data_IF_791024767697
#
_entry.id   IF_791024767697
#
_cell.length_a   1.000
_cell.length_b   1.000
_cell.length_c   1.000
_cell.angle_alpha   90.00
_cell.angle_beta   90.00
_cell.angle_gamma   90.00
#
_symmetry.space_group_name_H-M   'P 1'
#
loop_
_entity.id
_entity.type
_entity.pdbx_description
1 polymer ?
#
# COMPACT_ATOMS: atom_id res chain seq x y z
N UNK A 1 4.97 -6.61 -4.56
CA UNK A 1 4.47 -5.92 -5.46
C UNK A 1 3.86 -3.85 -4.80
N UNK A 2 4.37 -3.40 -4.74
CA UNK A 2 4.32 -2.33 -4.90
C UNK A 2 2.75 -1.76 -5.30
N UNK A 3 1.78 -2.50 -4.24
CA UNK A 3 0.50 -1.48 -4.58
C UNK A 3 0.57 -0.21 -4.58
N UNK A 4 0.12 0.75 -6.04
CA UNK A 4 0.69 1.64 -6.41
C UNK A 4 -0.59 2.46 -5.73
N UNK A 5 -0.56 3.37 -4.56
CA UNK A 5 -1.88 3.91 -4.10
C UNK A 5 -1.40 5.05 -4.40
N UNK A 6 -2.15 5.82 -5.62
CA UNK A 6 -1.98 6.75 -6.62
C UNK A 6 -3.19 7.32 -5.84
N UNK A 7 -2.82 7.71 -4.22
CA UNK A 7 -3.87 9.09 -4.04
C UNK A 7 -3.19 10.22 -3.61
N UNK A 8 -3.66 11.34 -4.37
CA UNK A 8 -2.81 12.35 -4.21
C UNK A 8 -3.23 13.23 -3.28
N UNK A 9 -2.91 14.17 -2.84
CA UNK A 9 -2.71 15.34 -2.04
C UNK A 9 -3.64 16.30 -2.89
N UNK A 10 -4.78 16.62 -2.25
CA UNK A 10 -5.60 18.11 -2.94
C UNK A 10 -4.89 19.22 -2.90
N UNK A 11 -3.86 19.68 -2.08
CA UNK A 11 -3.68 20.79 -1.60
C UNK A 11 -2.55 21.03 -2.84
N UNK A 12 -1.62 19.63 -2.58
CA UNK A 12 -0.04 19.91 -3.65
C UNK A 12 -0.35 19.04 -4.33
N UNK A 13 -1.24 18.32 -4.65
CA UNK A 13 -1.14 17.19 -6.06
C UNK A 13 -0.28 16.30 -6.19
N UNK A 14 0.85 16.02 -4.99
CA UNK A 14 1.97 15.23 -4.91
C UNK A 14 1.16 13.75 -4.37
N UNK A 15 1.60 12.28 -4.79
CA UNK A 15 0.99 11.51 -4.33
C UNK A 15 1.35 11.24 -2.48
N UNK A 16 0.40 10.56 -2.50
CA UNK A 16 0.41 10.29 -0.29
C UNK A 16 1.44 9.63 -0.66
N UNK A 17 2.23 8.99 0.51
CA UNK A 17 2.88 8.02 0.66
C UNK A 17 2.29 6.54 0.90
N UNK A 18 2.39 5.45 0.42
CA UNK A 18 2.22 4.28 0.45
C UNK A 18 2.56 3.47 1.59
N UNK A 19 2.27 2.53 2.26
CA UNK A 19 2.25 1.06 3.04
C UNK A 19 2.18 -0.08 2.23
N UNK A 20 3.00 -1.01 2.25
CA UNK A 20 2.57 -2.41 1.88
C UNK A 20 3.21 -3.31 3.25
N UNK A 21 3.19 -4.27 2.88
CA UNK A 21 4.19 -5.39 4.01
C UNK A 21 4.30 -6.47 3.26
N UNK A 22 6.06 -6.85 3.20
CA UNK A 22 6.31 -7.98 2.81
C UNK A 22 7.27 -8.93 3.65
N UNK A 23 7.06 -10.14 3.56
CA UNK A 23 8.21 -10.65 4.38
C UNK A 23 7.79 -10.76 6.08
N UNK A 24 7.10 -10.02 6.44
CA UNK A 24 7.05 -9.03 8.05
C UNK A 24 7.33 -7.82 8.37
N UNK A 25 8.14 -6.82 7.26
CA UNK A 25 8.81 -6.19 7.10
C UNK A 25 7.65 -4.83 6.27
N UNK A 26 7.53 -3.85 6.91
CA UNK A 26 6.94 -2.92 6.36
C UNK A 26 7.64 -1.77 5.65
N UNK A 27 7.09 -2.11 4.36
CA UNK A 27 7.88 -0.92 3.17
C UNK A 27 6.57 -0.07 2.51
N UNK A 28 7.58 1.23 3.20
CA UNK A 28 7.08 2.82 3.07
C UNK A 28 7.14 3.09 1.72
N UNK A 29 6.58 4.06 0.51
CA UNK A 29 7.21 5.03 -0.48
C UNK A 29 5.97 6.45 0.15
N UNK A 30 7.36 7.00 -0.18
CA UNK A 30 6.56 8.30 -0.35
C UNK A 30 7.24 9.21 -1.36
N UNK A 31 6.84 10.03 -2.02
CA UNK A 31 7.18 10.78 -3.31
C UNK A 31 6.74 12.30 -3.23
N UNK A 32 7.78 13.31 -3.48
CA UNK A 32 8.22 14.60 -3.71
C UNK A 32 8.38 15.22 -4.93
N UNK A 33 7.62 16.43 -5.33
CA UNK A 33 8.14 17.07 -6.61
C UNK A 33 8.20 18.26 -5.75
N UNK A 34 10.14 18.53 -5.71
CA UNK A 34 10.59 19.89 -5.16
C UNK A 34 11.34 20.75 -6.14
N UNK A 35 10.97 21.79 -5.82
CA UNK A 35 11.51 22.87 -6.95
C UNK A 35 12.91 23.30 -6.78
N UNK A 36 13.79 22.41 -6.73
CA UNK A 36 15.00 22.80 -6.42
C UNK A 36 15.58 21.43 -7.35
N UNK A 37 17.02 21.93 -8.11
CA UNK A 37 17.53 21.05 -8.69
C UNK A 37 17.97 20.04 -8.01
N UNK A 38 18.77 18.59 -8.48
CA UNK A 38 18.98 17.50 -7.90
C UNK A 38 20.39 17.76 -6.97
N UNK A 39 21.09 18.46 -7.32
CA UNK A 39 22.21 18.62 -6.48
C UNK A 39 22.08 19.54 -5.35
N UNK A 40 20.97 20.45 -5.35
CA UNK A 40 20.50 21.47 -4.26
C UNK A 40 19.78 20.17 -3.00
N UNK A 41 18.85 19.19 -3.69
CA UNK A 41 18.48 18.62 -2.99
C UNK A 41 19.61 17.43 -2.27
N UNK A 42 20.33 17.03 -3.07
CA UNK A 42 21.87 16.07 -2.49
C UNK A 42 22.12 16.57 -1.59
N UNK A 43 22.55 17.64 -1.77
CA UNK A 43 23.32 18.60 -0.27
C UNK A 43 22.40 18.42 0.70
N UNK A 44 20.88 18.99 0.84
CA UNK A 44 20.63 18.80 1.76
C UNK A 44 20.09 17.58 2.98
N UNK A 45 20.76 16.49 1.41
CA UNK A 45 20.12 14.92 2.23
C UNK A 45 21.60 14.12 2.57
N UNK A 46 22.80 14.81 2.61
CA UNK A 46 24.27 14.67 2.51
C UNK A 46 25.07 15.56 3.22
N UNK A 47 24.76 16.73 3.34
CA UNK A 47 25.74 17.62 4.39
C UNK A 47 24.96 17.65 5.64
N UNK A 48 25.97 17.30 7.09
CA UNK A 48 25.32 17.07 8.04
C UNK A 48 24.76 18.51 9.00
N UNK A 49 25.17 19.40 8.23
CA UNK A 49 24.14 21.02 8.62
C UNK A 49 23.56 21.07 8.11
N UNK A 50 22.62 20.47 6.88
CA UNK A 50 21.61 20.92 6.66
C UNK A 50 21.19 19.97 6.73
N UNK A 51 21.17 18.76 7.15
CA UNK A 51 20.62 17.65 7.93
C UNK A 51 20.03 18.35 9.22
N UNK A 52 20.78 18.69 9.52
CA UNK A 52 20.04 19.67 11.09
C UNK A 52 19.05 19.92 11.03
N UNK A 53 18.59 21.29 10.24
CA UNK A 53 17.61 21.62 9.88
C UNK A 53 16.42 20.88 9.47
N UNK A 54 16.06 19.70 9.50
CA UNK A 54 15.16 19.10 8.72
C UNK A 54 14.64 17.75 9.23
N UNK A 55 16.01 16.99 9.46
CA UNK A 55 15.83 15.75 9.81
C UNK A 55 16.19 15.16 11.44
N UNK A 56 17.79 15.78 11.87
CA UNK A 56 18.38 15.46 12.96
C UNK A 56 19.43 15.52 12.82
N UNK A 57 20.66 15.79 14.02
CA UNK A 57 21.86 16.19 14.63
C UNK A 57 22.76 15.04 13.56
N UNK A 58 23.53 14.78 12.55
CA UNK A 58 23.56 13.59 11.70
C UNK A 58 25.21 14.30 11.98
N UNK A 59 26.08 12.56 11.86
CA UNK A 59 27.20 12.40 11.39
C UNK A 59 27.10 11.53 10.20
N UNK A 60 27.87 11.94 8.95
CA UNK A 60 27.79 11.06 7.52
C UNK A 60 28.91 10.91 7.04
N UNK A 61 29.49 9.49 6.84
CA UNK A 61 30.82 9.43 5.92
C UNK A 61 29.84 9.89 4.43
N UNK A 62 30.56 10.58 3.70
CA UNK A 62 29.96 10.08 2.38
C UNK A 62 30.73 9.54 1.69
N UNK A 63 30.81 8.62 1.36
CA UNK A 63 30.85 6.89 0.63
C UNK A 63 30.25 6.02 0.90
N UNK A 64 30.02 4.83 0.16
CA UNK A 64 29.36 3.75 0.36
C UNK A 64 30.36 3.09 0.93
N UNK A 65 29.87 2.21 2.27
CA UNK A 65 30.70 1.53 2.97
C UNK A 65 30.88 2.32 4.25
N UNK A 66 30.67 4.02 4.15
CA UNK A 66 30.62 4.88 5.34
C UNK A 66 29.79 4.61 6.51
N UNK A 67 30.36 4.89 7.60
CA UNK A 67 29.68 5.01 9.11
C UNK A 67 28.54 6.19 8.71
N UNK A 68 27.41 6.27 9.36
CA UNK A 68 26.58 7.33 9.48
C UNK A 68 26.09 7.20 11.46
N UNK A 69 25.63 8.60 11.88
CA UNK A 69 24.60 8.36 13.25
C UNK A 69 24.03 9.56 13.28
N UNK A 70 22.72 9.14 12.94
CA UNK A 70 21.62 10.60 13.24
C UNK A 70 20.63 10.09 15.08
N UNK A 71 20.42 11.67 15.49
CA UNK A 71 20.40 12.23 16.67
C UNK A 71 18.98 12.44 16.53
N UNK A 72 18.45 11.91 17.02
CA UNK A 72 16.60 12.71 16.07
C UNK A 72 16.47 14.05 17.68
N UNK A 73 16.35 15.03 16.89
CA UNK A 73 15.84 16.48 17.89
C UNK A 73 14.18 16.84 17.81
N UNK A 74 13.41 15.35 17.74
CA UNK A 74 12.06 15.82 18.10
C UNK A 74 11.53 14.95 19.10
N UNK A 75 12.42 14.64 19.73
CA UNK A 75 12.32 13.49 21.84
C UNK A 75 11.35 14.66 22.35
N UNK A 76 10.99 15.88 22.12
CA UNK A 76 10.52 16.73 23.32
C UNK A 76 11.27 16.30 24.50
N UNK A 77 10.97 15.70 25.61
CA UNK A 77 11.54 15.86 27.42
C UNK A 77 12.12 14.38 27.36
N UNK A 78 11.65 13.50 26.36
CA UNK A 78 12.42 11.98 25.97
C UNK A 78 13.76 12.15 25.72
N UNK A 79 14.53 11.11 26.10
CA UNK A 79 15.82 10.65 25.56
C UNK A 79 16.01 10.58 24.39
N UNK A 80 16.50 11.31 23.19
CA UNK A 80 16.49 11.40 22.21
C UNK A 80 17.65 10.25 21.22
N UNK A 81 16.23 9.71 20.58
CA UNK A 81 17.02 8.18 20.21
C UNK A 81 17.75 8.65 19.09
N UNK A 82 19.29 7.48 19.05
CA UNK A 82 20.11 8.10 17.73
C UNK A 82 19.84 6.36 17.14
N UNK A 83 19.76 6.25 15.88
CA UNK A 83 20.18 5.72 14.98
C UNK A 83 21.69 5.58 14.22
N UNK A 84 22.30 4.04 14.36
CA UNK A 84 23.60 4.21 13.33
C UNK A 84 23.60 3.07 12.49
N UNK A 85 24.56 3.77 11.19
CA UNK A 85 24.32 1.94 10.49
C UNK A 85 25.27 2.67 9.67
N UNK A 86 25.62 1.90 8.44
CA UNK A 86 26.17 1.85 6.94
C UNK A 86 25.29 2.51 6.48
N UNK A 87 26.63 3.38 4.87
CA UNK A 87 26.03 3.79 3.73
C UNK A 87 25.86 2.83 3.00
N UNK A 88 24.73 2.08 2.34
CA UNK A 88 25.31 1.41 1.43
C UNK A 88 25.10 1.43 0.18
N UNK A 89 24.73 2.89 -0.09
CA UNK A 89 24.88 3.47 -1.35
C UNK A 89 24.95 4.65 -1.63
N UNK A 90 25.94 5.47 -2.34
CA UNK A 90 26.29 6.69 -2.26
C UNK A 90 26.52 7.29 -3.97
N UNK A 91 25.45 7.53 -4.63
CA UNK A 91 25.97 7.81 -6.02
C UNK A 91 25.47 9.66 -6.06
N UNK A 92 26.36 10.35 -6.23
CA UNK A 92 25.50 11.97 -5.87
C UNK A 92 25.28 12.05 -7.58
N UNK A 93 24.58 13.18 -8.07
CA UNK A 93 23.35 13.72 -7.19
C UNK A 93 21.89 12.69 -7.16
N UNK A 94 22.27 11.60 -7.45
CA UNK A 94 21.07 10.50 -7.85
C UNK A 94 20.55 9.39 -6.22
N UNK A 95 21.01 8.86 -5.62
CA UNK A 95 20.97 7.70 -5.03
C UNK A 95 21.26 7.61 -3.26
N UNK A 96 21.47 8.49 -2.52
CA UNK A 96 21.86 7.68 -1.18
C UNK A 96 20.61 6.44 -0.44
N UNK A 97 21.28 5.29 0.27
CA UNK A 97 21.14 4.52 0.79
C UNK A 97 21.31 4.19 2.00
N UNK A 98 20.93 4.36 3.39
CA UNK A 98 20.99 3.95 4.35
C UNK A 98 20.89 2.32 4.94
N UNK A 99 21.57 1.69 5.60
CA UNK A 99 20.60 0.41 6.73
C UNK A 99 21.19 0.98 8.14
N UNK A 100 20.42 0.82 8.73
CA UNK A 100 20.07 1.66 9.90
C UNK A 100 19.88 0.69 11.01
N UNK A 101 20.24 0.40 12.26
CA UNK A 101 19.79 -0.33 12.94
C UNK A 101 18.39 0.36 13.87
N UNK A 102 17.69 1.43 13.90
CA UNK A 102 16.47 1.77 13.98
C UNK A 102 15.31 1.86 12.83
N UNK A 103 15.55 2.15 11.76
CA UNK A 103 15.16 2.54 10.66
C UNK A 103 14.84 1.37 9.59
N UNK A 104 15.56 0.40 9.70
CA UNK A 104 15.90 -0.18 8.73
C UNK A 104 16.29 0.55 7.32
N UNK A 105 16.36 -0.11 6.30
CA UNK A 105 16.74 0.50 4.82
C UNK A 105 16.41 1.44 4.48
N UNK A 106 16.90 2.45 4.41
CA UNK A 106 16.28 3.93 3.90
C UNK A 106 16.93 4.33 2.42
N UNK A 107 16.14 4.73 1.46
CA UNK A 107 16.69 5.21 -0.08
C UNK A 107 15.88 5.92 -0.21
N UNK A 108 17.02 7.17 -0.73
CA UNK A 108 16.42 8.32 -1.75
C UNK A 108 16.67 8.17 -2.89
N UNK A 109 16.15 8.75 -3.97
CA UNK A 109 16.43 8.14 -5.41
C UNK A 109 15.53 9.83 -5.92
N UNK A 110 16.29 10.42 -6.52
CA UNK A 110 16.60 11.87 -7.07
C UNK A 110 16.86 11.63 -8.53
N UNK A 111 15.53 12.01 -9.23
CA UNK A 111 15.11 11.98 -10.50
C UNK A 111 14.73 13.25 -10.96
N UNK A 112 15.70 14.21 -11.90
CA UNK A 112 15.62 15.06 -12.65
C UNK A 112 14.22 15.33 -13.03
N UNK A 113 13.61 16.32 -13.55
CA UNK A 113 12.43 16.96 -13.69
C UNK A 113 12.45 18.23 -14.23
N UNK A 114 11.25 18.75 -15.41
CA UNK A 114 11.63 20.15 -16.01
C UNK A 114 11.53 21.25 -14.55
N UNK A 115 10.95 21.26 -13.76
CA UNK A 115 11.01 22.29 -12.67
C UNK A 115 11.48 21.56 -11.44
N UNK A 116 12.26 20.97 -11.48
CA UNK A 116 13.35 20.46 -9.84
C UNK A 116 13.63 19.06 -10.03
N UNK A 117 13.10 18.62 -9.25
CA UNK A 117 13.85 17.19 -8.68
C UNK A 117 12.34 16.18 -8.05
N UNK A 118 12.17 15.15 -9.25
CA UNK A 118 11.21 13.99 -8.39
C UNK A 118 12.07 13.10 -7.54
N UNK A 119 11.90 13.07 -6.04
CA UNK A 119 12.33 12.43 -5.04
C UNK A 119 11.06 11.70 -4.80
N UNK A 120 11.88 10.13 -4.44
CA UNK A 120 11.57 8.58 -4.39
C UNK A 120 11.95 8.45 -3.19
N UNK A 121 11.48 8.22 -1.93
CA UNK A 121 11.95 7.82 -0.48
C UNK A 121 11.14 6.47 -0.25
N UNK A 122 11.89 5.68 0.00
CA UNK A 122 11.58 4.51 0.96
C UNK A 122 11.86 3.86 2.30
N UNK A 123 11.16 3.48 2.87
CA UNK A 123 11.77 2.94 4.25
C UNK A 123 11.27 1.64 4.22
N UNK A 124 12.31 0.50 4.06
CA UNK A 124 12.15 -1.16 4.61
C UNK A 124 12.66 -1.02 6.05
N UNK A 125 11.38 -1.41 7.05
CA UNK A 125 11.77 -1.82 8.51
C UNK A 125 11.04 -2.84 8.75
N UNK A 126 11.61 -3.49 10.10
CA UNK A 126 10.59 -4.21 10.52
C UNK A 126 9.80 -3.65 11.95
N UNK A 127 8.82 -3.20 11.51
CA UNK A 127 7.70 -2.60 13.12
C UNK A 127 6.39 -4.28 13.12
N UNK A 128 6.14 -3.55 14.23
CA UNK A 128 4.52 -4.37 14.50
C UNK A 128 3.24 -3.28 13.68
N UNK A 129 2.39 -4.14 13.18
CA UNK A 129 1.62 -2.89 12.44
C UNK A 129 1.13 -1.71 13.07
N UNK A 130 0.12 -1.92 14.00
CA UNK A 130 0.35 -0.68 14.91
C UNK A 130 1.04 0.88 14.67
N UNK A 131 2.43 0.34 14.28
CA UNK A 131 3.52 0.92 14.01
C UNK A 131 3.37 1.92 12.29
N UNK A 132 3.05 1.08 11.60
CA UNK A 132 3.36 1.91 10.29
C UNK A 132 2.79 2.96 10.45
N UNK A 133 1.90 3.38 10.23
CA UNK A 133 0.84 4.63 10.36
C UNK A 133 1.76 5.49 10.78
N UNK A 134 2.17 5.54 11.90
CA UNK A 134 3.12 6.52 12.71
C UNK A 134 4.32 6.68 12.01
N UNK A 135 5.02 5.63 11.75
CA UNK A 135 6.07 5.91 10.81
C UNK A 135 5.78 6.16 9.59
N UNK A 136 4.99 6.13 8.78
CA UNK A 136 4.49 6.74 7.56
C UNK A 136 4.30 8.28 7.76
N UNK A 137 3.42 8.80 9.07
CA UNK A 137 3.40 9.98 8.94
C UNK A 137 4.63 10.38 9.82
N UNK A 138 5.32 10.05 10.38
CA UNK A 138 7.02 10.48 10.69
C UNK A 138 7.52 10.46 9.49
N UNK A 139 7.73 9.87 8.42
CA UNK A 139 8.33 10.43 7.85
C UNK A 139 7.79 11.08 6.67
N UNK A 140 6.38 11.05 6.50
CA UNK A 140 5.88 12.46 5.62
C UNK A 140 6.32 14.11 6.42
N UNK A 141 6.55 13.74 7.47
CA UNK A 141 6.29 15.25 8.13
C UNK A 141 7.47 15.76 8.13
N UNK A 142 9.00 14.78 8.19
CA UNK A 142 10.13 14.62 8.05
C UNK A 142 10.07 15.56 6.49
N UNK A 143 10.10 14.86 5.25
CA UNK A 143 10.40 15.05 3.96
C UNK A 143 9.24 16.38 3.70
N UNK A 144 8.30 17.36 4.54
CA UNK A 144 7.59 18.29 4.35
C UNK A 144 8.82 19.29 4.64
N UNK A 145 9.77 18.82 6.26
CA UNK A 145 10.59 19.79 6.36
C UNK A 145 11.76 20.23 5.66
N UNK A 146 12.16 18.79 4.78
CA UNK A 146 13.06 19.10 4.06
C UNK A 146 12.46 19.98 2.75
N UNK A 147 11.42 19.89 2.15
CA UNK A 147 10.93 21.08 1.54
C UNK A 147 10.88 22.01 1.83
N UNK A 148 10.66 22.45 3.21
CA UNK A 148 10.59 23.78 3.62
C UNK A 148 12.16 24.36 3.98
N UNK A 149 13.16 23.29 4.24
CA UNK A 149 14.43 23.66 4.42
C UNK A 149 15.57 23.81 3.38
N UNK A 150 14.64 23.19 1.77
CA UNK A 150 15.29 23.58 0.74
C UNK A 150 14.87 25.22 0.05
N UNK A 151 13.93 25.50 0.87
CA UNK A 151 13.20 27.11 0.83
C UNK A 151 14.25 28.40 1.94
N UNK A 152 15.40 27.42 2.57
CA UNK A 152 15.85 28.08 3.67
C UNK A 152 15.19 28.58 4.92
N UNK A 153 14.04 27.66 5.03
CA UNK A 153 13.66 27.35 6.71
C UNK A 153 14.56 26.59 7.33
N UNK A 154 13.88 26.41 8.69
CA UNK A 154 14.64 25.72 9.75
C UNK A 154 13.59 25.22 10.52
N UNK A 155 13.49 24.05 10.73
CA UNK A 155 12.61 23.41 11.94
C UNK A 155 13.13 23.92 13.31
N UNK A 156 12.35 24.68 14.82
CA UNK A 156 12.71 25.02 15.69
C UNK A 156 12.47 24.12 16.49
N UNK A 157 13.57 22.97 17.13
CA UNK A 157 13.11 21.94 17.44
C UNK A 157 12.99 22.35 19.18
N UNK A 158 13.49 23.45 19.02
CA UNK A 158 13.58 23.40 20.67
C UNK A 158 11.74 24.09 21.38
N UNK A 159 10.94 24.56 20.17
CA UNK A 159 9.82 24.59 20.12
C UNK A 159 8.72 23.40 19.51
N UNK A 160 9.25 22.52 19.14
CA UNK A 160 8.82 21.35 18.18
C UNK A 160 7.61 20.63 18.68
N UNK A 161 6.68 20.48 18.08
CA UNK A 161 5.48 19.88 18.31
C UNK A 161 4.64 19.28 17.51
N UNK A 162 3.69 17.89 18.38
CA UNK A 162 3.55 16.89 17.66
C UNK A 162 2.21 17.14 16.44
N UNK A 163 1.67 18.79 16.34
CA UNK A 163 0.91 19.22 15.81
C UNK A 163 0.43 19.09 14.44
N UNK A 164 1.75 19.44 13.15
CA UNK A 164 1.45 18.90 11.88
C UNK A 164 1.29 17.17 11.96
N UNK A 165 2.64 16.63 12.73
CA UNK A 165 2.42 14.97 12.80
C UNK A 165 1.55 14.19 12.89
N UNK A 166 0.24 14.87 13.81
CA UNK A 166 -1.00 14.69 14.03
C UNK A 166 -2.24 14.51 12.74
N UNK A 167 -1.49 15.83 12.32
CA UNK A 167 -2.42 16.04 10.99
C UNK A 167 -2.27 14.83 9.78
N UNK A 168 -0.94 14.19 9.47
CA UNK A 168 -0.46 13.19 8.76
C UNK A 168 -1.00 11.83 9.61
N UNK A 169 -0.82 11.73 10.64
CA UNK A 169 -0.77 10.93 10.83
C UNK A 169 -3.01 10.04 11.23
N UNK A 170 -3.69 11.17 11.48
CA UNK A 170 -4.97 11.32 11.41
C UNK A 170 -5.42 10.87 9.94
N UNK A 171 -4.80 12.10 8.94
CA UNK A 171 -5.11 11.26 7.37
C UNK A 171 -4.35 9.98 6.85
N UNK A 172 -3.35 8.92 7.42
CA UNK A 172 -2.76 7.88 6.71
C UNK A 172 -4.07 6.87 7.56
N UNK A 173 -4.29 7.09 8.74
CA UNK A 173 -5.10 6.06 9.59
C UNK A 173 -6.51 5.93 9.16
N UNK A 174 -6.94 7.07 8.53
CA UNK A 174 -8.04 7.07 7.76
C UNK A 174 -8.30 6.30 6.36
N UNK A 175 -6.90 6.86 5.77
CA UNK A 175 -6.89 5.98 4.31
C UNK A 175 -6.35 4.73 5.01
N UNK A 176 -5.66 4.14 5.80
CA UNK A 176 -5.63 2.63 5.83
C UNK A 176 -6.50 1.84 6.11
N UNK A 177 -7.56 2.57 7.17
CA UNK A 177 -8.76 1.92 7.92
C UNK A 177 -9.63 2.34 6.24
N UNK A 178 -9.33 2.91 5.70
CA UNK A 178 -10.35 2.31 4.27
C UNK A 178 -10.36 1.72 3.52
N UNK A 179 -8.66 1.32 3.36
CA UNK A 179 -8.37 0.52 2.48
C UNK A 179 -8.85 -0.75 3.15
N UNK A 180 -8.56 -1.58 4.42
CA UNK A 180 -8.62 -2.73 5.01
C UNK A 180 -10.36 -2.93 4.49
N UNK A 181 -11.02 -1.93 5.63
CA UNK A 181 -12.25 -2.08 5.20
C UNK A 181 -12.78 -2.69 4.05
N UNK A 182 -12.44 -2.43 2.77
CA UNK A 182 -12.43 -2.71 1.12
C UNK A 182 -12.16 -3.95 1.09
N UNK A 183 -10.68 -4.64 1.48
CA UNK A 183 -9.83 -5.46 1.73
C UNK A 183 -10.99 -6.53 2.33
N UNK A 184 -11.93 -6.11 3.82
CA UNK A 184 -12.94 -7.03 4.11
C UNK A 184 -13.87 -7.23 3.38
N UNK A 185 -14.57 -5.91 2.60
CA UNK A 185 -15.69 -6.45 1.83
C UNK A 185 -15.14 -7.57 0.79
N UNK A 186 -14.27 -7.14 0.16
CA UNK A 186 -13.99 -8.74 -1.01
C UNK A 186 -13.30 -10.19 -0.18
N UNK A 187 -13.40 -9.72 0.94
CA UNK A 187 -12.77 -11.16 1.86
C UNK A 187 -14.00 -11.81 2.39
N UNK A 188 -15.45 -10.89 3.10
CA UNK A 188 -16.35 -11.51 3.24
C UNK A 188 -17.35 -12.26 1.94
N UNK A 189 -17.04 -11.40 0.55
CA UNK A 189 -17.74 -12.38 -0.32
C UNK A 189 -17.01 -13.22 -0.71
N UNK A 190 -15.46 -14.16 -0.71
CA UNK A 190 -15.61 -14.90 -0.52
C UNK A 190 -15.81 -16.21 0.29
N UNK A 191 -15.85 -15.28 1.37
CA UNK A 191 -16.09 -16.20 2.60
C UNK A 191 -17.93 -16.71 2.07
N UNK A 192 -18.53 -15.82 1.99
CA UNK A 192 -19.97 -16.03 1.58
C UNK A 192 -20.16 -17.24 0.66
N UNK A 193 -19.03 -16.91 -1.02
CA UNK A 193 -19.01 -17.94 -1.74
C UNK A 193 -18.63 -19.21 -1.39
N UNK A 194 -18.02 -19.24 -0.43
CA UNK A 194 -17.28 -20.63 0.00
C UNK A 194 -17.94 -21.55 0.89
N UNK A 195 -18.90 -20.57 1.75
CA UNK A 195 -19.48 -21.33 2.46
C UNK A 195 -21.17 -21.45 2.11
N UNK A 196 -21.15 -21.17 0.58
CA UNK A 196 -22.52 -21.36 0.06
C UNK A 196 -23.75 -21.45 -0.11
N UNK A 197 -23.41 -19.67 0.69
CA UNK A 197 -24.30 -18.96 1.39
C UNK A 197 -24.57 -17.46 0.62
N UNK A 198 -25.63 -17.47 -0.20
CA UNK A 198 -25.94 -16.06 -1.22
C UNK A 198 -26.31 -14.88 -0.31
N UNK A 199 -27.11 -15.34 1.01
CA UNK A 199 -27.33 -14.03 1.97
C UNK A 199 -25.92 -13.71 2.34
N UNK A 200 -24.95 -14.01 2.66
CA UNK A 200 -23.78 -13.96 3.45
C UNK A 200 -22.22 -13.41 2.20
N UNK A 201 -23.02 -13.90 1.12
CA UNK A 201 -22.21 -13.25 -0.33
C UNK A 201 -22.66 -11.89 -0.51
N UNK A 202 -23.58 -12.11 -0.66
CA UNK A 202 -24.31 -10.44 -1.19
C UNK A 202 -24.54 -9.32 0.21
N UNK A 203 -24.20 -9.83 1.43
CA UNK A 203 -24.37 -8.87 2.30
C UNK A 203 -23.33 -7.66 1.91
N UNK A 204 -21.79 -7.39 1.58
CA UNK A 204 -21.18 -6.44 1.54
C UNK A 204 -21.62 -5.77 0.49
N UNK A 205 -22.62 -6.31 -0.30
CA UNK A 205 -23.23 -5.08 -1.75
C UNK A 205 -24.05 -4.13 -1.00
N UNK A 206 -24.04 -2.84 -2.14
CA UNK A 206 -25.19 -2.00 -2.06
C UNK A 206 -26.42 -2.80 -2.05
N UNK A 207 -27.23 -1.96 -1.82
CA UNK A 207 -28.98 -2.56 -1.99
C UNK A 207 -29.07 -2.77 -3.15
N UNK A 208 -28.35 -1.61 -4.47
CA UNK A 208 -28.57 -1.79 -5.64
C UNK A 208 -27.31 -1.83 -6.41
N UNK A 209 -26.28 -2.53 -5.65
CA UNK A 209 -25.26 -3.13 -6.12
C UNK A 209 -25.15 -4.10 -6.54
N UNK A 210 -24.38 -4.26 -7.84
CA UNK A 210 -24.24 -5.58 -9.07
C UNK A 210 -23.03 -6.63 -8.88
N UNK A 211 -23.47 -7.87 -9.07
CA UNK A 211 -22.31 -8.43 -9.68
C UNK A 211 -22.13 -8.79 -10.96
N UNK A 212 -21.09 -9.36 -11.47
CA UNK A 212 -21.23 -10.24 -12.68
C UNK A 212 -20.01 -11.50 -12.75
N UNK A 213 -20.86 -12.21 -12.80
CA UNK A 213 -20.55 -13.81 -13.23
C UNK A 213 -19.40 -14.30 -14.20
N UNK A 214 -18.83 -15.34 -13.68
CA UNK A 214 -17.64 -15.75 -15.04
C UNK A 214 -18.24 -15.69 -16.32
N UNK A 215 -19.50 -16.12 -16.43
CA UNK A 215 -19.94 -16.24 -17.82
C UNK A 215 -20.68 -15.07 -18.36
N UNK A 216 -20.50 -13.76 -17.09
CA UNK A 216 -20.92 -12.39 -18.05
C UNK A 216 -21.89 -12.20 -17.12
N UNK A 217 -22.77 -12.83 -16.73
CA UNK A 217 -24.25 -13.25 -16.33
C UNK A 217 -24.41 -11.93 -15.40
N UNK A 218 -24.99 -10.88 -14.73
CA UNK A 218 -25.28 -9.87 -14.38
C UNK A 218 -26.54 -9.90 -13.13
N UNK A 219 -26.53 -9.77 -11.98
CA UNK A 219 -27.53 -9.98 -10.83
C UNK A 219 -27.24 -8.26 -10.17
N UNK A 220 -28.14 -7.43 -10.21
CA UNK A 220 -28.45 -6.19 -9.66
C UNK A 220 -29.51 -6.37 -8.65
N UNK A 221 -28.83 -5.72 -7.77
CA UNK A 221 -29.94 -5.47 -6.17
C UNK A 221 -29.25 -6.63 -5.49
N UNK A 222 -28.75 -6.41 -4.04
CA UNK A 222 -28.52 -7.23 -3.09
C UNK A 222 -29.20 -8.78 -2.98
N UNK A 223 -30.76 -8.31 -2.57
CA UNK A 223 -31.77 -9.37 -2.62
C UNK A 223 -31.88 -10.21 -4.07
N UNK A 224 -31.77 -9.90 -4.83
CA UNK A 224 -31.60 -10.66 -6.15
C UNK A 224 -30.35 -11.29 -6.14
N UNK A 225 -29.17 -10.86 -6.04
CA UNK A 225 -27.85 -11.49 -5.62
C UNK A 225 -27.88 -12.46 -4.57
N UNK A 226 -28.85 -11.99 -3.32
CA UNK A 226 -28.76 -13.81 -2.63
C UNK A 226 -29.71 -14.46 -2.82
N UNK A 227 -31.13 -14.41 -3.78
CA UNK A 227 -31.81 -15.53 -4.04
C UNK A 227 -31.01 -16.46 -5.24
N UNK A 228 -30.05 -15.33 -6.40
CA UNK A 228 -29.63 -16.37 -7.61
C UNK A 228 -28.21 -17.09 -7.03
N UNK A 229 -28.06 -16.75 -6.38
CA UNK A 229 -26.76 -17.53 -5.38
C UNK A 229 -27.40 -18.31 -4.69
N UNK A 230 -28.14 -18.23 -3.49
CA UNK A 230 -28.95 -19.77 -3.12
C UNK A 230 -29.10 -20.97 -4.33
N UNK A 231 -29.85 -20.48 -5.24
CA UNK A 231 -30.25 -21.17 -6.35
C UNK A 231 -29.36 -21.86 -7.25
N UNK A 232 -28.02 -21.33 -7.32
CA UNK A 232 -26.85 -21.75 -7.67
C UNK A 232 -26.68 -23.01 -6.94
N UNK A 233 -26.21 -22.54 -5.55
CA UNK A 233 -25.34 -23.44 -4.23
C UNK A 233 -26.79 -24.66 -4.06
N UNK A 234 -27.97 -24.29 -4.28
CA UNK A 234 -28.92 -25.50 -3.99
C UNK A 234 -28.85 -26.70 -5.27
N UNK A 235 -27.92 -26.14 -6.79
CA UNK A 235 -28.07 -26.96 -7.89
C UNK A 235 -27.06 -27.78 -8.15
N UNK A 236 -25.97 -26.98 -7.64
CA UNK A 236 -24.57 -27.25 -8.11
C UNK A 236 -23.58 -27.12 -6.61
N UNK A 237 -22.80 -28.36 -6.39
CA UNK A 237 -21.36 -28.21 -5.38
C UNK A 237 -20.66 -27.11 -6.09
N UNK A 238 -20.40 -26.13 -5.87
CA UNK A 238 -19.56 -25.48 -5.88
C UNK A 238 -17.97 -25.27 -5.75
N UNK A 239 -17.27 -24.81 -6.88
CA UNK A 239 -16.05 -24.98 -6.20
C UNK A 239 -15.37 -23.84 -5.91
N UNK A 240 -14.28 -24.32 -4.42
CA UNK A 240 -13.58 -22.90 -3.43
C UNK A 240 -13.32 -22.13 -4.17
N UNK A 241 -13.46 -20.93 -3.50
CA UNK A 241 -12.21 -19.41 -4.41
C UNK A 241 -11.03 -19.78 -3.09
N UNK A 242 -9.91 -19.19 -4.05
CA UNK A 242 -8.52 -19.16 -3.57
C UNK A 242 -8.33 -17.56 -4.52
N UNK A 243 -7.61 -16.92 -3.60
CA UNK A 243 -7.40 -15.80 -4.33
C UNK A 243 -6.58 -15.02 -3.42
N UNK A 244 -5.92 -14.01 -4.11
CA UNK A 244 -4.78 -12.76 -3.52
C UNK A 244 -5.08 -11.36 -4.38
N UNK A 245 -5.11 -10.60 -3.40
CA UNK A 245 -5.26 -9.26 -3.73
C UNK A 245 -3.92 -8.75 -4.07
N UNK A 246 -3.81 -7.75 -5.52
CA UNK A 246 -2.73 -7.70 -6.34
C UNK A 246 -3.10 -6.29 -5.93
N UNK A 247 -4.23 -5.20 -5.54
CA UNK A 247 -4.17 -4.17 -6.00
C UNK A 247 -5.38 -3.45 -4.91
N UNK A 248 -5.36 -2.43 -3.70
CA UNK A 248 -6.58 -2.18 -3.58
C UNK A 248 -6.08 -0.31 -3.74
N UNK A 249 -6.76 0.40 -3.90
CA UNK A 249 -6.98 2.04 -3.84
C UNK A 249 -8.00 2.59 -3.46
N UNK A 250 -7.86 3.77 -2.99
CA UNK A 250 -8.75 5.09 -3.33
C UNK A 250 -8.75 5.79 -5.13
N UNK A 251 -10.00 5.98 -5.38
CA UNK A 251 -10.06 6.68 -6.01
C UNK A 251 -10.75 8.02 -6.32
N UNK A 252 -11.45 7.93 -5.66
CA UNK A 252 -12.04 9.46 -5.07
C UNK A 252 -12.99 9.95 -3.67
N UNK A 253 -13.03 10.60 -3.20
CA UNK A 253 -13.64 10.57 -2.06
C UNK A 253 -14.72 9.35 -1.69
N UNK A 254 -14.80 8.92 -0.67
CA UNK A 254 -15.66 6.88 -0.90
C UNK A 254 -15.33 6.48 -1.73
N UNK A 255 -14.79 6.39 -2.39
CA UNK A 255 -14.99 5.52 -3.66
C UNK A 255 -13.39 4.68 -3.58
N UNK A 256 -13.33 3.49 -3.96
CA UNK A 256 -12.53 2.47 -4.32
C UNK A 256 -12.49 1.30 -5.12
N UNK A 257 -11.13 0.85 -5.57
CA UNK A 257 -11.22 0.30 -6.57
C UNK A 257 -10.42 -0.97 -5.83
N UNK A 258 -10.77 -2.52 -6.01
CA UNK A 258 -9.78 -3.35 -5.52
C UNK A 258 -9.87 -4.05 -6.50
N UNK A 259 -8.42 -4.99 -6.88
CA UNK A 259 -8.45 -5.97 -8.01
C UNK A 259 -7.35 -7.06 -6.95
N UNK A 260 -7.88 -8.30 -7.50
CA UNK A 260 -7.34 -10.00 -6.84
C UNK A 260 -7.47 -10.11 -8.36
N UNK A 261 -6.44 -11.31 -8.03
CA UNK A 261 -6.67 -12.95 -9.01
C UNK A 261 -7.12 -14.05 -8.13
N UNK A 262 -8.07 -14.73 -8.53
CA UNK A 262 -8.83 -15.90 -7.78
C UNK A 262 -8.24 -17.12 -8.96
N UNK A 263 -8.19 -18.35 -8.45
CA UNK A 263 -8.73 -19.80 -8.65
C UNK A 263 -9.89 -20.58 -8.01
N UNK A 264 -9.98 -21.60 -8.53
CA UNK A 264 -11.27 -22.52 -7.76
C UNK A 264 -10.96 -23.67 -7.50
N UNK A 265 -10.66 -24.44 -6.77
CA UNK A 265 -10.52 -25.63 -6.06
C UNK A 265 -11.72 -26.39 -6.31
N UNK A 266 -12.20 -27.69 -6.83
CA UNK A 266 -13.39 -28.27 -7.59
C UNK A 266 -13.80 -29.08 -6.55
N UNK A 267 -15.03 -29.35 -6.26
CA UNK A 267 -15.68 -30.41 -5.01
C UNK A 267 -14.18 -31.66 -5.13
N UNK A 268 -14.09 -32.54 -3.98
CA UNK A 268 -13.33 -33.95 -4.35
C UNK A 268 -11.34 -33.18 -4.75
N UNK A 269 -11.45 -32.37 -5.46
CA UNK A 269 -10.00 -31.66 -5.89
C UNK A 269 -9.63 -31.62 -4.69
N UNK A 270 -7.57 -31.98 -4.68
CA UNK A 270 -6.92 -31.07 -4.30
C UNK A 270 -6.13 -29.89 -4.47
N UNK A 271 -6.47 -29.37 -5.72
CA UNK A 271 -5.75 -28.69 -6.55
C UNK A 271 -6.42 -27.80 -7.45
N UNK A 272 -6.06 -26.73 -7.61
CA UNK A 272 -6.81 -25.78 -8.30
C UNK A 272 -6.88 -25.80 -9.93
N UNK A 273 -8.02 -25.41 -10.28
CA UNK A 273 -8.60 -26.01 -11.88
C UNK A 273 -8.01 -24.39 -12.68
N UNK A 274 -6.99 -24.36 -13.38
CA UNK A 274 -6.36 -23.73 -14.40
C UNK A 274 -7.31 -22.96 -15.16
N UNK A 275 -8.83 -23.65 -15.54
CA UNK A 275 -9.35 -23.52 -16.54
C UNK A 275 -10.28 -22.17 -16.60
N UNK A 276 -10.31 -21.89 -15.03
CA UNK A 276 -11.31 -20.91 -14.02
C UNK A 276 -10.40 -19.63 -13.35
N UNK A 277 -9.47 -19.81 -13.04
CA UNK A 277 -8.81 -18.88 -13.12
C UNK A 277 -8.99 -17.62 -13.35
N UNK A 278 -9.74 -16.56 -13.12
CA UNK A 278 -9.78 -15.02 -12.89
C UNK A 278 -10.04 -13.72 -12.28
N UNK A 279 -9.64 -12.81 -12.80
CA UNK A 279 -9.13 -11.14 -12.46
C UNK A 279 -10.31 -11.03 -11.95
N UNK A 280 -10.53 -10.40 -10.68
CA UNK A 280 -11.89 -10.49 -9.68
C UNK A 280 -11.65 -8.78 -9.82
N UNK A 281 -12.61 -7.88 -9.98
CA UNK A 281 -12.55 -6.47 -10.26
C UNK A 281 -13.39 -6.22 -8.72
N UNK A 282 -13.48 -5.26 -8.31
CA UNK A 282 -14.68 -5.04 -6.75
C UNK A 282 -14.38 -3.25 -6.58
N UNK A 283 -15.68 -2.32 -6.93
CA UNK A 283 -15.94 -1.14 -6.86
C UNK A 283 -16.18 -0.83 -5.83
N UNK A 284 -16.19 0.06 -4.70
CA UNK A 284 -16.63 -0.18 -3.61
C UNK A 284 -16.98 1.93 -3.17
N UNK A 285 -17.96 1.94 -2.26
CA UNK A 285 -18.56 3.33 -2.13
C UNK A 285 -18.52 3.39 -0.65
N UNK A 286 -18.33 4.36 -0.13
CA UNK A 286 -18.95 4.84 1.52
C UNK A 286 -19.99 5.35 1.48
N UNK A 287 -20.93 4.97 1.84
CA UNK A 287 -22.55 5.66 2.17
C UNK A 287 -22.59 6.19 3.73
N UNK A 288 -22.68 6.68 4.03
CA UNK A 288 -22.88 7.33 5.51
C UNK A 288 -21.80 6.44 6.62
N UNK A 289 -21.05 6.60 6.12
CA UNK A 289 -19.53 6.30 6.89
C UNK A 289 -19.38 4.76 6.62
N UNK A 290 -20.17 4.08 5.78
CA UNK A 290 -19.85 2.56 5.71
C UNK A 290 -19.56 2.23 3.93
N UNK A 291 -18.43 1.31 4.11
CA UNK A 291 -18.34 0.44 2.95
C UNK A 291 -19.20 -0.23 2.10
N UNK A 292 -19.39 -0.18 1.04
CA UNK A 292 -20.02 -1.21 0.36
C UNK A 292 -19.73 -1.05 -0.77
N UNK A 293 -20.19 -2.17 -1.35
CA UNK A 293 -19.33 -2.99 -3.08
C UNK A 293 -20.48 -2.69 -3.94
N UNK A 294 -20.30 -1.58 -4.69
CA UNK A 294 -21.32 -1.23 -6.18
C UNK A 294 -21.04 -1.89 -6.92
N UNK A 295 -19.73 -2.65 -7.21
CA UNK A 295 -19.67 -3.76 -8.38
C UNK A 295 -18.79 -5.05 -7.95
N UNK A 296 -19.04 -5.91 -8.24
CA UNK A 296 -17.84 -7.21 -8.65
C UNK A 296 -17.91 -7.66 -9.66
N UNK A 297 -17.03 -7.82 -10.47
CA UNK A 297 -16.85 -8.91 -11.73
C UNK A 297 -15.63 -9.77 -11.32
N UNK A 298 -15.98 -11.02 -12.04
CA UNK A 298 -15.06 -11.88 -12.66
C UNK A 298 -14.67 -12.01 -13.94
N UNK A 299 -13.61 -11.81 -14.61
CA UNK A 299 -13.25 -11.75 -15.54
C UNK A 299 -12.15 -13.39 -15.73
N UNK A 300 -12.59 -14.16 -16.72
CA UNK A 300 -12.05 -15.30 -17.26
C UNK A 300 -10.53 -15.05 -17.53
N UNK A 301 -9.65 -15.28 -17.03
CA UNK A 301 -8.03 -15.36 -16.90
C UNK A 301 -7.38 -16.07 -17.94
N UNK A 302 -8.08 -15.99 -19.50
CA UNK A 302 -7.86 -16.71 -20.51
C UNK A 302 -6.05 -16.40 -21.37
N UNK A 303 -5.64 -15.22 -21.01
CA UNK A 303 -4.43 -14.71 -21.43
C UNK A 303 -3.97 -15.33 -22.84
N UNK A 304 -4.97 -14.79 -23.62
CA UNK A 304 -4.94 -15.95 -25.60
C UNK A 304 -3.80 -15.85 -25.99
N UNK A 305 -2.82 -16.49 -26.47
CA UNK A 305 -1.77 -16.27 -27.16
C UNK A 305 -0.45 -16.38 -25.82
N UNK A 306 -0.52 -16.36 -24.44
CA UNK A 306 0.38 -16.22 -23.70
C UNK A 306 0.16 -17.58 -23.05
N UNK A 307 0.34 -19.03 -22.98
CA UNK A 307 0.23 -19.50 -21.84
C UNK A 307 0.77 -19.56 -20.63
N UNK A 308 2.35 -18.90 -20.35
CA UNK A 308 2.84 -19.09 -19.83
C UNK A 308 2.10 -18.28 -18.49
N UNK A 309 2.06 -16.99 -18.88
CA UNK A 309 1.12 -16.30 -17.99
C UNK A 309 -0.13 -16.86 -16.84
N UNK A 310 -1.04 -17.71 -18.15
CA UNK A 310 -1.57 -18.98 -17.05
C UNK A 310 -1.01 -19.37 -16.53
N UNK A 311 -0.04 -19.99 -17.03
CA UNK A 311 0.59 -21.58 -15.84
C UNK A 311 1.32 -20.64 -14.82
N UNK A 312 1.60 -19.28 -14.87
CA UNK A 312 2.49 -18.52 -13.89
C UNK A 312 1.49 -17.93 -12.89
N UNK A 313 0.31 -17.71 -13.20
CA UNK A 313 -0.85 -17.36 -12.54
C UNK A 313 -1.12 -18.90 -11.36
N UNK A 314 -1.45 -19.70 -12.20
CA UNK A 314 -2.05 -20.91 -11.27
C UNK A 314 -1.04 -21.40 -10.30
N UNK A 315 0.41 -21.31 -10.60
CA UNK A 315 1.33 -21.74 -9.97
C UNK A 315 1.23 -20.47 -8.50
N UNK A 316 1.04 -19.55 -8.58
CA UNK A 316 0.90 -18.19 -7.77
C UNK A 316 0.44 -19.12 -7.03
N UNK A 317 -1.72 -18.69 -7.05
CA UNK A 317 -2.53 -19.54 -6.46
C UNK A 317 -2.31 -20.62 -5.85
N UNK A 318 -1.67 -21.47 -6.40
CA UNK A 318 -1.64 -22.80 -5.69
C UNK A 318 -0.18 -22.81 -4.37
N UNK A 319 0.46 -21.73 -4.11
CA UNK A 319 1.62 -21.33 -3.53
C UNK A 319 0.34 -20.88 -2.41
N UNK A 320 -0.51 -20.40 -2.74
CA UNK A 320 -1.67 -19.16 -1.41
C UNK A 320 -2.87 -20.44 -0.96
N UNK A 321 -3.19 -21.71 -1.93
CA UNK A 321 -3.59 -22.62 -1.35
C UNK A 321 -2.97 -23.41 -0.40
N UNK A 322 -1.58 -23.89 -0.66
CA UNK A 322 -0.47 -24.40 0.96
C UNK A 322 -0.41 -23.81 1.20
N UNK A 323 -0.65 -22.07 1.80
CA UNK A 323 -0.26 -21.48 3.08
C UNK A 323 1.40 -21.02 2.84
N UNK A 324 1.81 -21.14 1.87
CA UNK A 324 2.99 -20.97 0.90
C UNK A 324 3.39 -19.36 0.30
N UNK A 325 2.04 -19.12 -0.03
CA UNK A 325 1.87 -17.78 -0.30
C UNK A 325 2.49 -16.89 0.80
N UNK A 326 2.86 -15.43 0.43
CA UNK A 326 3.17 -14.42 1.07
C UNK A 326 1.92 -13.99 1.82
N UNK A 327 1.46 -14.39 3.62
CA UNK A 327 0.42 -13.73 3.70
C UNK A 327 0.17 -12.23 2.96
N UNK A 328 -0.54 -11.69 2.32
CA UNK A 328 -1.64 -10.67 1.92
C UNK A 328 -2.23 -10.36 2.75
N UNK A 329 -1.86 -9.61 3.90
CA UNK A 329 -3.06 -8.65 4.12
C UNK A 329 -4.36 -8.31 3.63
#
# INVERSE_FOLDING_TARGET
MFVAMTTHDPDTGAPYGAAARRDGRALLRLERRLRHPPERVWRALTDPAELSAWLADAALEPAAGGGFELRWLNAGDAEPAVARGTVTAFDPPRLLELDSDLHGVLRWELTPVPEGTHLVFTSEVEVPEEFVTRTLAGWHLHLDYLDDALGGARVDWANWTTARWRVHHDRYAALLGDLDAVRDLYRRILDGWNARDGRAFAEPFHDDGETVGFDGTVHSGRERIAEQLDRIFADHATARYVAEVRDVRVVGPGAAVLRAVAGMVPPGAADIDPAVNCVQTLTASKLMGRWRVALFQNTPAAYHGRPEESAALTAELRAVLRGDGTPGA
#
